data_IF_966911685081
#
_entry.id   IF_966911685081
#
_cell.length_a   1.000
_cell.length_b   1.000
_cell.length_c   1.000
_cell.angle_alpha   90.00
_cell.angle_beta   90.00
_cell.angle_gamma   90.00
#
_symmetry.space_group_name_H-M   'P 1'
#
loop_
_entity.id
_entity.type
_entity.pdbx_description
1 polymer ?
#
# COMPACT_ATOMS: atom_id res chain seq x y z
N UNK A 1 46.18 15.63 -48.61
CA UNK A 1 47.92 15.52 -47.61
C UNK A 1 47.54 14.44 -47.07
N UNK A 2 47.99 13.08 -47.61
CA UNK A 2 49.27 12.46 -47.52
C UNK A 2 49.54 12.35 -45.98
N UNK A 3 50.58 11.63 -45.46
CA UNK A 3 51.14 10.03 -45.95
C UNK A 3 51.68 8.96 -45.08
N UNK A 4 50.99 7.62 -45.19
CA UNK A 4 51.37 6.83 -45.58
C UNK A 4 52.59 6.04 -45.20
N UNK A 5 52.89 4.80 -44.16
CA UNK A 5 54.23 4.36 -44.49
C UNK A 5 54.20 2.95 -42.85
N UNK A 6 54.11 1.77 -43.42
CA UNK A 6 54.34 0.55 -44.44
C UNK A 6 56.21 0.15 -44.06
N UNK A 7 56.34 -0.92 -43.54
CA UNK A 7 57.21 -1.79 -43.62
C UNK A 7 56.46 -3.48 -43.34
N UNK A 8 56.38 -4.29 -44.44
CA UNK A 8 57.11 -5.13 -45.00
C UNK A 8 57.97 -5.84 -44.57
N UNK A 9 58.22 -7.51 -44.71
CA UNK A 9 59.01 -8.56 -44.95
C UNK A 9 58.39 -9.63 -43.48
N UNK A 10 58.25 -10.58 -43.76
CA UNK A 10 58.84 -11.63 -44.97
C UNK A 10 57.98 -13.09 -44.94
N UNK A 11 58.38 -13.66 -46.54
CA UNK A 11 58.00 -14.81 -46.67
C UNK A 11 58.47 -16.23 -46.68
N UNK A 12 58.19 -17.53 -46.06
CA UNK A 12 58.76 -18.17 -46.52
C UNK A 12 57.74 -20.09 -46.26
N UNK A 13 57.12 -20.02 -47.59
CA UNK A 13 56.19 -21.60 -48.06
C UNK A 13 56.89 -22.75 -47.26
N UNK A 14 56.05 -23.37 -47.22
CA UNK A 14 55.97 -25.27 -47.63
C UNK A 14 54.91 -25.85 -47.39
N UNK A 15 54.94 -26.97 -48.69
CA UNK A 15 54.26 -28.45 -48.48
C UNK A 15 52.92 -28.51 -48.19
N UNK A 16 52.17 -28.97 -49.10
CA UNK A 16 51.87 -29.58 -50.27
C UNK A 16 51.89 -31.42 -49.51
N UNK A 17 50.62 -31.96 -49.45
CA UNK A 17 50.18 -34.02 -49.18
C UNK A 17 50.45 -34.11 -48.31
N UNK A 18 49.22 -34.74 -48.01
CA UNK A 18 48.27 -36.15 -48.66
C UNK A 18 48.86 -37.22 -47.55
N UNK A 19 47.99 -38.36 -47.34
CA UNK A 19 47.96 -39.34 -46.59
C UNK A 19 47.51 -39.67 -45.57
N UNK A 20 47.06 -40.57 -45.10
CA UNK A 20 46.77 -41.15 -45.25
C UNK A 20 45.49 -42.27 -43.66
N UNK A 21 44.20 -42.91 -43.97
CA UNK A 21 43.64 -43.38 -42.89
C UNK A 21 44.51 -44.14 -41.79
N UNK A 22 44.05 -44.65 -40.67
CA UNK A 22 43.50 -45.36 -39.76
C UNK A 22 43.23 -45.54 -38.64
N UNK A 23 41.92 -46.14 -38.69
CA UNK A 23 41.03 -46.39 -37.28
C UNK A 23 41.91 -46.15 -36.27
N UNK A 24 40.50 -45.22 -35.24
CA UNK A 24 39.73 -46.35 -33.83
C UNK A 24 38.42 -45.72 -33.62
N UNK A 25 37.47 -46.58 -33.20
CA UNK A 25 35.97 -46.63 -32.95
C UNK A 25 35.63 -46.22 -31.36
N UNK A 26 35.35 -45.37 -31.04
CA UNK A 26 35.50 -45.16 -29.28
C UNK A 26 33.63 -44.27 -29.70
N UNK A 27 32.63 -45.02 -29.10
CA UNK A 27 31.34 -44.80 -28.98
C UNK A 27 31.57 -44.20 -27.81
N UNK A 28 30.71 -43.12 -27.65
CA UNK A 28 30.02 -42.49 -25.93
C UNK A 28 29.27 -41.28 -26.28
N UNK A 29 28.00 -42.18 -26.60
CA UNK A 29 26.82 -41.38 -26.34
C UNK A 29 26.58 -41.01 -24.84
N UNK A 30 26.74 -39.23 -24.84
CA UNK A 30 26.24 -38.72 -23.14
C UNK A 30 25.04 -38.01 -23.44
N UNK A 31 24.33 -38.33 -23.04
CA UNK A 31 23.16 -36.92 -22.55
C UNK A 31 23.07 -36.38 -21.72
N UNK A 32 23.65 -34.93 -22.32
CA UNK A 32 23.73 -34.44 -21.14
C UNK A 32 22.17 -33.52 -20.61
N UNK A 33 21.82 -34.77 -19.28
CA UNK A 33 20.36 -34.39 -18.49
C UNK A 33 20.39 -33.14 -17.93
N UNK A 34 20.07 -31.95 -18.56
CA UNK A 34 19.68 -30.96 -17.66
C UNK A 34 19.12 -30.75 -16.85
N UNK A 35 19.81 -30.66 -15.84
CA UNK A 35 19.34 -30.50 -14.27
C UNK A 35 18.72 -29.09 -14.10
N UNK A 36 17.65 -29.01 -15.14
CA UNK A 36 16.59 -27.79 -14.42
C UNK A 36 16.62 -28.05 -13.20
N UNK A 37 16.61 -26.85 -11.88
CA UNK A 37 16.15 -27.44 -10.82
C UNK A 37 14.71 -26.89 -10.95
N UNK A 38 13.95 -27.94 -11.14
CA UNK A 38 12.09 -27.50 -10.94
C UNK A 38 12.04 -26.43 -9.53
N UNK A 39 11.64 -25.21 -10.00
CA UNK A 39 11.22 -24.67 -9.03
C UNK A 39 9.29 -24.91 -8.73
N UNK A 40 9.29 -25.77 -8.53
CA UNK A 40 7.61 -26.44 -8.16
C UNK A 40 7.97 -26.13 -6.31
N UNK A 41 7.36 -25.20 -5.73
CA UNK A 41 6.72 -25.19 -4.12
C UNK A 41 6.85 -23.94 -3.58
N UNK A 42 7.21 -22.85 -4.41
CA UNK A 42 6.44 -21.38 -3.33
C UNK A 42 5.03 -21.01 -3.24
N UNK A 43 4.42 -21.47 -4.35
CA UNK A 43 3.13 -21.09 -3.83
C UNK A 43 2.02 -22.46 -3.30
N UNK A 44 2.67 -22.90 -3.33
CA UNK A 44 2.14 -25.01 -3.12
C UNK A 44 1.60 -24.38 -1.47
N UNK A 45 3.00 -23.96 -0.81
CA UNK A 45 2.69 -24.07 1.19
C UNK A 45 1.34 -23.19 1.15
N UNK A 46 1.56 -22.15 0.75
CA UNK A 46 0.31 -20.83 0.98
C UNK A 46 -0.91 -22.03 0.39
N UNK A 47 -0.91 -22.60 -0.31
CA UNK A 47 -2.63 -22.95 -1.17
C UNK A 47 -3.19 -24.28 -0.25
N UNK A 48 -1.94 -24.81 0.14
CA UNK A 48 -1.81 -26.27 0.89
C UNK A 48 -2.57 -26.00 2.40
N UNK A 49 -1.96 -24.82 2.92
CA UNK A 49 -2.93 -24.42 4.36
C UNK A 49 -3.62 -23.64 4.62
N UNK A 50 -4.80 -23.18 3.25
CA UNK A 50 -5.45 -22.61 3.00
C UNK A 50 -6.76 -23.32 3.85
N UNK A 51 -7.37 -22.75 4.81
CA UNK A 51 -9.09 -23.69 5.06
C UNK A 51 -10.12 -22.09 5.08
N UNK A 52 -10.88 -22.67 4.92
CA UNK A 52 -12.47 -21.82 5.43
C UNK A 52 -12.87 -22.94 6.44
N UNK A 53 -13.79 -21.74 7.08
CA UNK A 53 -14.32 -22.39 8.22
C UNK A 53 -15.91 -21.43 8.38
N UNK A 54 -16.60 -21.84 8.55
CA UNK A 54 -18.16 -21.18 8.46
C UNK A 54 -18.83 -21.08 7.30
N UNK A 55 -19.85 -20.46 7.01
CA UNK A 55 -20.24 -19.94 5.91
C UNK A 55 -20.77 -18.58 5.42
N UNK A 56 -21.73 -18.08 4.63
CA UNK A 56 -22.08 -16.93 4.36
C UNK A 56 -23.53 -16.63 5.37
N UNK A 57 -23.82 -17.57 5.61
CA UNK A 57 -25.19 -17.53 6.60
C UNK A 57 -24.57 -17.39 8.09
N UNK A 58 -23.70 -17.97 8.50
CA UNK A 58 -23.44 -17.78 9.85
C UNK A 58 -21.68 -16.52 9.99
N UNK A 59 -21.23 -16.04 9.16
CA UNK A 59 -20.03 -16.06 8.46
C UNK A 59 -18.64 -16.82 8.68
N UNK A 60 -17.62 -16.09 7.59
CA UNK A 60 -16.80 -17.32 7.51
C UNK A 60 -15.35 -16.73 8.01
N UNK A 61 -14.59 -17.83 8.28
CA UNK A 61 -13.57 -17.40 8.96
C UNK A 61 -11.95 -17.84 7.57
N UNK A 62 -11.13 -17.05 7.13
CA UNK A 62 -10.09 -17.57 6.11
C UNK A 62 -9.20 -17.51 6.71
N UNK A 63 -8.08 -18.56 6.56
CA UNK A 63 -6.70 -18.57 7.10
C UNK A 63 -5.81 -19.41 6.48
N UNK A 64 -4.75 -18.98 6.23
CA UNK A 64 -3.39 -19.71 5.65
C UNK A 64 -1.94 -19.01 6.20
N UNK A 65 -0.91 -20.08 5.62
CA UNK A 65 0.23 -19.67 6.47
C UNK A 65 1.37 -19.52 5.69
N UNK A 66 2.61 -19.50 5.72
CA UNK A 66 3.84 -19.41 5.02
C UNK A 66 5.04 -19.33 5.68
N UNK A 67 5.76 -20.09 5.25
CA UNK A 67 7.18 -20.26 5.72
C UNK A 67 8.13 -19.71 5.50
N UNK A 68 9.16 -18.22 5.70
CA UNK A 68 10.08 -18.16 5.19
C UNK A 68 11.38 -18.15 5.89
N UNK A 69 12.02 -18.87 5.66
CA UNK A 69 13.40 -19.53 6.27
C UNK A 69 14.28 -17.79 6.56
N UNK A 70 14.47 -17.63 8.11
CA UNK A 70 15.50 -16.70 8.24
C UNK A 70 14.70 -15.25 8.53
N UNK A 71 13.65 -15.36 8.48
CA UNK A 71 12.92 -14.44 8.66
C UNK A 71 12.55 -14.16 10.07
N UNK A 72 12.81 -12.64 10.94
CA UNK A 72 12.40 -12.41 11.82
C UNK A 72 11.19 -12.46 12.16
N UNK A 73 10.56 -11.82 13.66
CA UNK A 73 9.14 -11.90 13.77
C UNK A 73 8.68 -9.96 13.28
N UNK A 74 9.61 -9.32 13.97
CA UNK A 74 9.48 -8.08 13.65
C UNK A 74 9.82 -7.59 12.10
N UNK A 75 10.66 -8.28 11.04
CA UNK A 75 10.65 -8.25 9.60
C UNK A 75 9.90 -8.77 9.00
N UNK A 76 8.89 -9.88 10.04
CA UNK A 76 7.64 -10.24 9.01
C UNK A 76 6.54 -9.18 9.24
N UNK A 77 6.43 -8.89 10.42
CA UNK A 77 5.07 -7.99 10.47
C UNK A 77 5.75 -6.30 9.79
N UNK A 78 6.56 -5.65 9.78
CA UNK A 78 7.25 -4.74 8.99
C UNK A 78 6.91 -4.96 7.59
N UNK A 79 7.11 -5.93 7.07
CA UNK A 79 6.86 -6.18 5.21
C UNK A 79 5.65 -6.46 5.32
N UNK A 80 4.79 -7.22 6.01
CA UNK A 80 3.33 -7.37 6.07
C UNK A 80 2.87 -5.69 6.40
N UNK A 81 3.23 -5.15 6.84
CA UNK A 81 2.79 -3.57 7.00
C UNK A 81 2.54 -2.93 5.48
N UNK A 82 3.97 -3.52 4.93
CA UNK A 82 4.45 -2.56 3.91
C UNK A 82 3.29 -3.17 2.69
N UNK A 83 3.82 -4.24 2.84
CA UNK A 83 2.52 -5.10 1.39
C UNK A 83 1.38 -4.29 1.29
N UNK A 84 0.37 -4.69 2.76
CA UNK A 84 -1.07 -4.00 2.92
C UNK A 84 -1.25 -2.44 2.83
N UNK A 85 -0.50 -1.67 3.29
CA UNK A 85 0.12 -0.43 2.60
C UNK A 85 -0.08 0.16 1.18
N UNK A 86 0.79 -0.89 0.72
CA UNK A 86 0.38 -0.63 -1.05
C UNK A 86 -0.54 -1.32 -1.58
N UNK A 87 -0.92 -2.22 -0.97
CA UNK A 87 -2.15 -2.57 -1.47
C UNK A 87 -3.73 -1.87 -0.96
N UNK A 88 -3.39 -0.54 -0.41
CA UNK A 88 -4.96 0.08 0.14
C UNK A 88 -5.04 -0.07 1.24
N UNK A 89 -4.10 -0.70 2.10
CA UNK A 89 -5.38 -1.56 3.69
C UNK A 89 -4.82 -0.67 4.45
N UNK A 90 -5.58 -0.99 5.49
CA UNK A 90 -5.36 0.27 6.82
C UNK A 90 -4.76 -0.27 7.80
N UNK A 91 -3.82 0.21 8.29
CA UNK A 91 -3.21 -0.34 9.66
C UNK A 91 -3.88 -0.06 11.04
N UNK A 92 -4.44 -0.68 11.40
CA UNK A 92 -5.66 -0.75 12.81
C UNK A 92 -4.50 -0.56 13.78
N UNK A 93 -3.88 -1.87 13.75
CA UNK A 93 -3.32 -2.36 15.10
C UNK A 93 -1.44 -3.04 14.78
N UNK A 94 -0.21 -2.48 15.27
CA UNK A 94 0.83 -3.76 15.21
C UNK A 94 1.73 -3.32 16.45
N UNK A 95 1.87 -4.33 16.41
CA UNK A 95 3.12 -5.12 17.56
C UNK A 95 4.06 -5.56 17.09
N UNK A 96 5.21 -5.22 16.37
CA UNK A 96 6.68 -5.82 15.72
C UNK A 96 7.16 -6.97 16.95
N UNK A 97 6.82 -6.20 18.03
CA UNK A 97 7.65 -7.11 19.14
C UNK A 97 7.03 -8.43 19.41
N UNK A 98 5.46 -8.73 19.73
CA UNK A 98 4.70 -9.86 20.02
C UNK A 98 4.40 -10.46 18.34
N UNK A 99 4.75 -9.62 17.22
CA UNK A 99 4.68 -10.37 16.45
C UNK A 99 2.98 -10.87 15.62
N UNK A 100 2.19 -9.38 16.17
CA UNK A 100 0.57 -9.23 15.71
C UNK A 100 0.62 -7.69 14.55
N UNK A 101 0.14 -8.02 14.10
CA UNK A 101 -0.76 -6.96 12.71
C UNK A 101 -2.23 -6.87 13.08
N UNK A 102 -3.31 -6.16 13.42
CA UNK A 102 -4.29 -6.07 12.60
C UNK A 102 -4.59 -5.03 11.10
N UNK A 103 -5.16 -5.58 10.48
CA UNK A 103 -5.06 -4.88 9.04
C UNK A 103 -6.93 -4.44 8.82
N UNK A 104 -7.09 -3.72 8.24
CA UNK A 104 -8.33 -3.55 7.53
C UNK A 104 -8.56 -3.19 6.39
N UNK A 105 -9.37 -4.09 4.96
CA UNK A 105 -9.22 -3.75 3.97
C UNK A 105 -10.63 -2.98 4.24
N UNK A 106 -10.49 -1.46 3.28
CA UNK A 106 -11.53 -0.61 3.69
C UNK A 106 -12.83 -0.96 2.73
N UNK A 107 -14.40 -0.38 3.46
CA UNK A 107 -15.30 -0.79 2.86
C UNK A 107 -15.48 0.03 1.21
N UNK A 108 -16.31 -1.04 0.36
CA UNK A 108 -16.42 -0.45 -1.14
C UNK A 108 -17.93 -1.43 -1.07
N UNK A 109 -18.01 -0.89 -2.42
CA UNK A 109 -19.73 -0.75 -2.95
C UNK A 109 -20.22 -2.68 -2.83
N UNK A 110 -18.80 -3.61 -3.09
CA UNK A 110 -18.83 -4.59 -2.95
C UNK A 110 -19.07 -5.34 -1.20
N UNK A 111 -18.25 -4.74 -0.44
CA UNK A 111 -18.58 -5.26 0.98
C UNK A 111 -17.79 -3.85 1.92
N UNK A 112 -18.50 -4.44 3.18
CA UNK A 112 -18.42 -3.75 4.54
C UNK A 112 -16.87 -3.91 4.57
N UNK A 113 -15.81 -3.16 5.39
CA UNK A 113 -14.58 -3.06 6.00
C UNK A 113 -14.45 -4.93 6.41
N UNK A 114 -13.26 -4.97 6.01
CA UNK A 114 -12.48 -6.39 6.11
C UNK A 114 -11.74 -6.84 7.01
N UNK A 115 -11.78 -6.98 8.49
CA UNK A 115 -10.57 -7.39 8.71
C UNK A 115 -9.57 -8.55 8.91
N UNK A 116 -8.38 -8.01 9.03
CA UNK A 116 -7.23 -9.44 8.28
C UNK A 116 -6.44 -9.10 9.60
N UNK A 117 -6.05 -10.29 10.66
CA UNK A 117 -5.34 -10.50 11.54
C UNK A 117 -3.96 -11.16 11.04
N UNK A 118 -2.81 -10.60 11.11
CA UNK A 118 -1.58 -11.36 10.96
C UNK A 118 -0.56 -11.49 12.06
N UNK A 119 -0.27 -12.89 12.24
CA UNK A 119 1.27 -12.71 13.25
C UNK A 119 2.22 -13.58 12.37
N UNK A 120 3.01 -13.54 13.33
CA UNK A 120 4.34 -13.59 12.89
C UNK A 120 5.24 -14.80 13.60
N UNK A 121 5.92 -16.08 13.68
CA UNK A 121 6.01 -16.80 14.57
C UNK A 121 8.01 -16.64 14.43
N UNK A 122 8.88 -17.24 15.53
CA UNK A 122 10.21 -16.76 15.57
C UNK A 122 10.36 -17.54 14.48
N UNK A 123 9.83 -18.88 14.06
CA UNK A 123 10.44 -20.02 13.44
C UNK A 123 10.23 -19.94 11.70
N UNK A 124 9.73 -17.93 11.60
CA UNK A 124 9.50 -17.72 10.47
C UNK A 124 8.69 -17.82 9.66
N UNK A 125 7.07 -18.47 10.42
CA UNK A 125 6.15 -18.48 10.04
C UNK A 125 5.30 -17.51 10.16
N UNK A 126 4.53 -16.86 9.11
CA UNK A 126 3.51 -15.79 9.15
C UNK A 126 1.98 -16.28 8.54
N UNK A 127 0.89 -16.09 9.56
CA UNK A 127 0.36 -16.37 9.30
C UNK A 127 -0.86 -15.39 8.55
N UNK A 128 -2.03 -15.50 8.07
CA UNK A 128 -3.34 -14.91 8.20
C UNK A 128 -4.59 -15.12 7.97
N UNK A 129 -5.38 -14.67 9.05
CA UNK A 129 -6.78 -14.92 9.58
C UNK A 129 -7.75 -13.48 8.81
N UNK A 130 -8.70 -13.79 8.07
CA UNK A 130 -9.29 -13.28 7.93
C UNK A 130 -10.74 -13.25 8.26
N UNK A 131 -12.03 -12.41 8.81
CA UNK A 131 -13.71 -13.20 9.15
C UNK A 131 -14.16 -12.26 8.61
N UNK A 132 -15.29 -12.63 7.85
CA UNK A 132 -16.04 -12.06 7.19
C UNK A 132 -17.28 -12.37 7.73
N UNK A 133 -18.54 -11.01 7.88
CA UNK A 133 -19.57 -10.59 8.57
C UNK A 133 -20.51 -11.96 7.97
N UNK A 134 -21.57 -12.56 8.66
CA UNK A 134 -23.14 -12.42 8.27
C UNK A 134 -23.46 -11.85 6.83
N UNK A 135 -23.51 -12.55 5.88
CA UNK A 135 -24.34 -12.15 4.62
C UNK A 135 -23.39 -11.61 3.41
N UNK A 136 -21.91 -11.80 4.37
CA UNK A 136 -20.97 -11.15 3.05
C UNK A 136 -20.48 -12.95 2.31
N UNK A 137 -20.80 -12.71 1.00
CA UNK A 137 -20.38 -13.78 0.32
C UNK A 137 -19.11 -13.51 -0.50
N UNK A 138 -17.89 -14.22 0.17
CA UNK A 138 -16.40 -14.23 -0.53
C UNK A 138 -16.45 -15.80 -1.13
N UNK A 139 -15.56 -15.26 -2.25
CA UNK A 139 -15.09 -15.96 -3.11
C UNK A 139 -14.00 -17.14 -2.51
N UNK A 140 -13.79 -18.24 -2.62
CA UNK A 140 -12.85 -18.64 -1.79
C UNK A 140 -11.80 -18.83 -2.45
N UNK A 141 -11.69 -18.93 -3.24
CA UNK A 141 -10.67 -19.07 -4.66
C UNK A 141 -10.00 -17.49 -4.76
N UNK A 142 -10.52 -16.74 -4.56
CA UNK A 142 -10.44 -14.92 -4.56
C UNK A 142 -9.47 -14.31 -3.51
N UNK A 143 -10.10 -15.04 -2.26
CA UNK A 143 -9.53 -14.71 -1.01
C UNK A 143 -8.25 -15.58 -0.92
N UNK A 144 -8.38 -16.81 -1.22
CA UNK A 144 -7.00 -17.59 -1.01
C UNK A 144 -5.50 -16.79 -1.86
N UNK A 145 -6.71 -16.77 -3.18
CA UNK A 145 -5.28 -15.80 -4.84
C UNK A 145 -5.20 -14.46 -3.46
N UNK A 146 -5.43 -13.52 -3.13
CA UNK A 146 -5.02 -12.23 -2.45
C UNK A 146 -3.69 -12.63 -1.10
N UNK A 147 -4.71 -13.57 -0.36
CA UNK A 147 -3.86 -13.73 1.25
C UNK A 147 -2.35 -14.39 0.73
N UNK A 148 -2.18 -15.23 -0.40
CA UNK A 148 -0.80 -16.05 -0.58
C UNK A 148 -0.25 -15.38 -1.58
N UNK A 149 -0.71 -14.30 -2.08
CA UNK A 149 -0.22 -12.80 -3.05
C UNK A 149 0.45 -12.50 -2.25
N UNK A 150 -0.21 -11.51 -0.90
CA UNK A 150 0.99 -11.62 0.36
C UNK A 150 1.96 -12.06 1.10
N UNK A 151 1.31 -13.02 1.55
CA UNK A 151 2.33 -14.12 1.97
C UNK A 151 3.78 -14.28 1.13
N UNK A 152 3.48 -14.53 0.01
CA UNK A 152 4.69 -15.05 -0.89
C UNK A 152 5.35 -13.98 -1.22
N UNK A 153 5.38 -13.13 -1.07
CA UNK A 153 6.03 -11.43 -0.98
C UNK A 153 7.10 -11.48 -0.02
N UNK A 154 6.80 -11.92 1.40
CA UNK A 154 7.66 -11.87 2.04
C UNK A 154 8.97 -12.56 1.88
N UNK A 155 10.00 -11.83 2.24
CA UNK A 155 11.85 -12.11 1.92
C UNK A 155 12.57 -12.18 3.47
N UNK A 156 13.04 -13.00 3.04
CA UNK A 156 14.04 -13.50 4.37
C UNK A 156 14.93 -12.28 4.73
N UNK A 157 15.18 -12.20 5.91
CA UNK A 157 16.02 -10.95 6.91
C UNK A 157 15.72 -11.23 7.97
N UNK A 158 16.56 -10.89 8.77
CA UNK A 158 16.63 -10.62 10.30
C UNK A 158 16.46 -8.56 10.78
N UNK A 159 16.68 -8.01 9.51
CA UNK A 159 16.54 -6.84 10.32
C UNK A 159 15.41 -6.61 9.99
N UNK A 160 15.02 -5.34 10.77
CA UNK A 160 13.44 -4.46 11.02
C UNK A 160 13.28 -3.85 9.60
N UNK A 161 12.19 -3.72 8.91
CA UNK A 161 12.32 -3.46 7.98
C UNK A 161 11.49 -1.47 7.94
N UNK A 162 12.44 -1.01 7.35
CA UNK A 162 11.86 0.40 7.36
C UNK A 162 10.72 0.46 7.10
N UNK A 163 9.39 1.84 7.72
CA UNK A 163 8.64 2.32 7.57
C UNK A 163 8.38 2.37 6.08
N UNK A 164 7.67 2.20 4.92
CA UNK A 164 7.27 2.19 3.44
C UNK A 164 6.73 4.11 3.97
N UNK A 165 7.07 5.31 2.53
CA UNK A 165 6.87 6.06 2.54
C UNK A 165 5.22 6.51 2.29
N UNK A 166 4.53 7.29 3.21
CA UNK A 166 3.37 6.90 2.66
C UNK A 166 3.00 7.47 1.37
N UNK A 167 2.06 6.90 0.63
CA UNK A 167 1.98 7.66 -0.45
C UNK A 167 0.89 9.09 -0.54
N UNK A 168 0.66 10.14 -0.97
CA UNK A 168 -0.76 10.71 -0.66
C UNK A 168 -1.93 10.21 -1.48
N UNK A 169 -2.98 10.04 -0.71
CA UNK A 169 -4.37 9.73 -1.23
C UNK A 169 -5.10 10.97 -1.92
N UNK A 170 -5.07 10.78 -3.49
CA UNK A 170 -5.76 11.92 -3.66
C UNK A 170 -7.24 11.74 -3.92
N UNK A 171 -7.62 12.96 -3.30
CA UNK A 171 -8.94 13.19 -2.81
C UNK A 171 -10.00 14.41 -2.90
N UNK A 172 -11.14 14.50 -3.06
CA UNK A 172 -11.90 15.44 -3.03
C UNK A 172 -12.40 15.81 -1.17
N UNK A 173 -12.53 17.62 -0.90
CA UNK A 173 -12.69 17.47 0.90
C UNK A 173 -14.06 16.73 0.73
N UNK A 174 -15.14 16.96 0.27
CA UNK A 174 -16.43 16.36 0.25
C UNK A 174 -16.61 14.73 0.20
N UNK A 175 -15.56 13.82 -0.72
CA UNK A 175 -15.47 12.99 -0.35
C UNK A 175 -14.60 12.22 0.96
N UNK A 176 -13.64 12.98 0.70
CA UNK A 176 -12.91 12.50 2.12
C UNK A 176 -14.09 12.37 3.60
N UNK A 177 -15.21 13.69 3.59
CA UNK A 177 -15.95 13.25 4.53
C UNK A 177 -16.82 12.40 4.66
N UNK A 178 -17.57 12.57 3.50
CA UNK A 178 -18.49 10.80 3.11
C UNK A 178 -17.87 10.14 3.62
N UNK A 179 -17.09 9.47 3.02
CA UNK A 179 -16.17 8.43 3.42
C UNK A 179 -15.69 7.80 5.38
N UNK A 180 -15.07 9.30 5.91
CA UNK A 180 -15.39 9.16 7.49
C UNK A 180 -16.16 9.06 7.46
N UNK A 181 -17.89 9.64 7.61
CA UNK A 181 -19.23 9.65 8.10
C UNK A 181 -19.31 8.04 7.78
N UNK A 182 -18.94 7.17 6.80
CA UNK A 182 -19.46 6.31 6.20
C UNK A 182 -19.27 5.26 7.13
N UNK A 183 -18.07 5.43 7.47
CA UNK A 183 -16.82 4.25 8.84
C UNK A 183 -17.02 4.58 10.17
N UNK A 184 -17.84 5.83 10.21
CA UNK A 184 -18.42 6.50 11.66
C UNK A 184 -19.39 5.94 12.19
N UNK A 185 -20.50 5.67 11.06
CA UNK A 185 -21.64 5.45 11.46
C UNK A 185 -21.73 4.10 12.24
N UNK A 186 -20.88 3.32 12.10
CA UNK A 186 -20.67 1.97 13.33
C UNK A 186 -19.66 1.66 14.16
N UNK A 187 -19.32 3.00 14.33
CA UNK A 187 -18.15 2.98 15.26
C UNK A 187 -17.15 4.74 15.45
N UNK A 188 -17.60 5.76 16.17
CA UNK A 188 -17.10 6.67 15.72
C UNK A 188 -15.10 6.61 16.66
N UNK A 189 -15.44 5.64 17.13
CA UNK A 189 -13.57 5.88 17.89
C UNK A 189 -12.93 4.72 16.87
N UNK A 190 -13.86 4.04 16.05
CA UNK A 190 -12.49 3.62 14.88
C UNK A 190 -12.22 4.50 14.02
N UNK A 191 -13.01 6.02 14.16
CA UNK A 191 -12.19 6.71 12.74
C UNK A 191 -10.54 7.16 13.54
N UNK A 192 -10.38 7.37 14.23
CA UNK A 192 -9.08 8.12 14.19
C UNK A 192 -7.92 7.22 14.12
N UNK A 193 -8.37 5.68 14.70
CA UNK A 193 -7.64 4.45 14.55
C UNK A 193 -7.14 4.22 12.59
N UNK A 194 -8.58 4.06 12.03
CA UNK A 194 -8.49 3.86 10.83
C UNK A 194 -8.00 5.09 9.88
N UNK A 195 -7.86 6.33 10.16
CA UNK A 195 -7.54 7.17 9.37
C UNK A 195 -5.90 7.79 10.15
N UNK A 196 -5.57 7.34 10.82
CA UNK A 196 -4.18 7.49 11.72
C UNK A 196 -2.99 7.48 10.58
N UNK A 197 -2.15 8.48 10.67
CA UNK A 197 -1.10 8.60 9.36
C UNK A 197 -1.66 8.24 8.25
N UNK A 198 -2.50 8.54 7.44
CA UNK A 198 -3.17 8.93 6.04
C UNK A 198 -2.33 10.07 6.04
N UNK A 199 -1.86 9.94 4.45
CA UNK A 199 -1.56 11.47 3.89
C UNK A 199 -2.78 11.91 2.81
N UNK A 200 -3.16 13.32 2.76
CA UNK A 200 -3.68 13.17 1.52
C UNK A 200 -3.27 14.15 0.44
N UNK A 201 -3.44 14.05 -0.68
CA UNK A 201 -3.61 15.50 -1.64
C UNK A 201 -4.77 15.76 -1.70
N UNK A 202 -5.43 16.57 -1.04
CA UNK A 202 -6.98 17.38 -0.94
C UNK A 202 -7.07 18.06 -1.69
N UNK A 203 -8.11 18.09 -2.73
CA UNK A 203 -9.12 19.08 -3.23
C UNK A 203 -10.38 19.45 -2.80
N UNK A 204 -10.32 20.92 -2.74
CA UNK A 204 -11.63 21.40 -2.75
C UNK A 204 -11.85 23.09 -2.68
N UNK A 205 -12.48 24.01 -1.78
CA UNK A 205 -13.03 25.13 -1.95
C UNK A 205 -12.59 25.59 -0.42
N UNK A 206 -11.97 27.04 -0.64
CA UNK A 206 -11.95 27.35 0.67
C UNK A 206 -13.35 28.27 1.21
N UNK A 207 -13.81 27.79 3.01
CA UNK A 207 -14.83 28.30 3.44
C UNK A 207 -14.44 29.57 4.28
N UNK A 208 -13.31 29.79 4.66
CA UNK A 208 -12.54 30.64 5.65
C UNK A 208 -11.24 30.12 5.95
N UNK A 209 -10.68 31.31 6.77
CA UNK A 209 -9.64 31.43 7.23
C UNK A 209 -9.92 31.89 8.81
N UNK A 210 -8.96 30.95 9.65
CA UNK A 210 -9.20 31.47 10.89
C UNK A 210 -7.59 31.40 11.70
N UNK A 211 -7.78 31.02 13.27
CA UNK A 211 -6.23 31.18 14.13
C UNK A 211 -5.53 32.55 13.70
N UNK A 212 -4.32 31.88 14.36
CA UNK A 212 -3.25 32.95 14.52
C UNK A 212 -2.02 32.71 13.28
N UNK A 213 -1.38 33.94 13.52
CA UNK A 213 0.24 33.63 12.72
C UNK A 213 1.31 32.12 13.31
N UNK A 214 1.29 31.85 12.41
CA UNK A 214 2.28 30.29 12.63
C UNK A 214 0.90 29.23 13.28
N UNK A 215 0.24 29.37 13.15
CA UNK A 215 -1.18 28.19 13.39
C UNK A 215 -2.50 28.71 12.59
N UNK A 216 -2.14 28.95 11.10
CA UNK A 216 -3.67 29.52 10.22
C UNK A 216 -3.86 28.24 10.05
N UNK A 217 -5.90 28.11 10.29
CA UNK A 217 -6.75 27.32 9.57
C UNK A 217 -7.76 27.29 8.67
N UNK A 218 -7.41 26.81 7.71
CA UNK A 218 -8.36 26.60 6.22
C UNK A 218 -9.57 25.47 6.71
N UNK A 219 -10.47 26.29 6.63
CA UNK A 219 -11.73 25.51 6.50
C UNK A 219 -12.38 24.92 5.10
N UNK A 220 -12.48 23.81 4.62
CA UNK A 220 -12.80 23.41 3.35
C UNK A 220 -14.17 23.44 3.14
N UNK A 221 -14.86 24.56 2.33
CA UNK A 221 -16.49 24.43 2.10
C UNK A 221 -17.07 22.90 1.53
N UNK A 222 -17.94 22.44 2.42
CA UNK A 222 -18.58 20.97 2.52
C UNK A 222 -19.66 20.93 1.43
N UNK A 223 -20.44 22.21 0.85
CA UNK A 223 -21.50 22.15 0.10
C UNK A 223 -21.28 23.20 -0.77
N UNK A 224 -19.82 23.20 -1.79
CA UNK A 224 -19.56 24.41 -2.92
C UNK A 224 -20.94 24.64 -3.79
N UNK A 225 -21.20 25.76 -4.29
CA UNK A 225 -21.56 26.08 -5.19
C UNK A 225 -21.17 25.73 -6.46
N UNK A 226 -22.24 25.36 -7.27
CA UNK A 226 -21.14 25.25 -8.68
C UNK A 226 -21.79 26.55 -9.54
N UNK A 227 -22.30 27.30 -8.37
CA UNK A 227 -22.90 28.62 -9.62
C UNK A 227 -21.70 29.82 -8.62
N UNK A 228 -21.09 30.78 -9.30
CA UNK A 228 -19.98 31.51 -8.99
C UNK A 228 -21.01 32.82 -8.10
N UNK A 229 -21.21 32.98 -6.88
CA UNK A 229 -21.73 34.33 -6.64
C UNK A 229 -22.40 33.77 -5.77
N UNK A 230 -23.31 32.90 -5.63
CA UNK A 230 -24.29 31.79 -5.27
C UNK A 230 -23.70 31.38 -3.65
N UNK A 231 -23.76 31.42 -2.39
CA UNK A 231 -23.55 30.56 -1.20
C UNK A 231 -25.01 30.08 -0.76
N UNK A 232 -24.82 28.95 -0.74
CA UNK A 232 -26.15 27.91 -0.40
C UNK A 232 -26.51 28.45 0.80
N UNK A 233 -27.69 28.09 0.97
CA UNK A 233 -27.94 28.38 2.22
C UNK A 233 -27.53 27.42 3.60
N UNK A 234 -27.21 27.85 4.66
CA UNK A 234 -26.62 27.22 5.67
C UNK A 234 -26.47 25.73 5.52
N UNK A 235 -24.85 25.24 6.40
CA UNK A 235 -24.44 23.87 5.86
C UNK A 235 -25.71 23.74 7.14
N UNK A 236 -26.00 22.20 6.50
CA UNK A 236 -26.61 21.07 7.25
C UNK A 236 -26.19 21.11 8.96
N UNK A 237 -27.10 21.18 9.82
CA UNK A 237 -26.75 20.63 11.16
C UNK A 237 -26.42 19.22 11.71
N UNK A 238 -25.17 18.98 11.55
CA UNK A 238 -24.89 17.88 11.57
C UNK A 238 -23.87 17.33 10.55
N UNK A 239 -23.78 17.57 9.79
CA UNK A 239 -22.38 17.83 8.34
C UNK A 239 -21.27 17.71 8.78
N UNK A 240 -20.89 16.80 8.76
CA UNK A 240 -18.71 16.43 8.98
C UNK A 240 -18.00 17.33 8.20
N UNK A 241 -17.18 18.34 8.64
CA UNK A 241 -16.74 19.66 8.49
C UNK A 241 -14.42 18.80 8.49
N UNK A 242 -14.18 19.40 7.35
CA UNK A 242 -12.79 19.47 7.42
C UNK A 242 -11.73 20.85 7.41
N UNK A 243 -11.06 20.71 8.64
CA UNK A 243 -10.38 21.85 8.69
C UNK A 243 -8.67 21.28 8.73
N UNK A 244 -7.88 22.35 7.92
CA UNK A 244 -6.55 22.35 7.90
C UNK A 244 -5.66 23.14 8.74
N UNK A 245 -4.94 22.82 9.42
CA UNK A 245 -3.80 23.34 10.44
C UNK A 245 -3.15 23.41 9.49
N UNK A 246 -2.44 24.67 8.87
CA UNK A 246 -1.38 25.00 8.23
C UNK A 246 0.22 24.56 8.81
N UNK A 247 0.82 24.76 8.09
CA UNK A 247 2.31 25.24 8.13
C UNK A 247 3.02 26.19 8.86
N UNK A 248 3.95 26.47 9.89
CA UNK A 248 3.95 27.97 10.06
C UNK A 248 4.65 28.44 8.95
N UNK A 249 6.11 27.80 7.99
CA UNK A 249 5.88 28.65 6.79
C UNK A 249 4.90 28.54 5.92
N UNK A 250 3.45 28.35 5.61
CA UNK A 250 2.49 28.59 5.06
C UNK A 250 1.28 29.65 5.22
N UNK A 251 2.09 30.81 6.34
CA UNK A 251 1.41 31.92 6.46
C UNK A 251 0.87 32.38 5.46
N UNK A 252 1.70 32.89 4.72
CA UNK A 252 1.59 33.95 3.22
C UNK A 252 0.53 33.16 2.34
N UNK A 253 0.68 31.74 1.98
CA UNK A 253 -0.40 30.49 1.76
C UNK A 253 -2.14 30.81 2.30
N UNK A 254 -2.02 30.74 3.48
CA UNK A 254 -3.37 31.13 4.22
C UNK A 254 -3.54 32.32 4.03
N UNK A 255 -3.52 33.02 4.03
CA UNK A 255 -3.43 35.06 4.29
C UNK A 255 -4.16 35.58 2.60
N UNK A 256 -3.85 34.51 1.69
CA UNK A 256 -3.89 34.64 0.03
C UNK A 256 -5.53 34.19 0.19
N UNK A 257 -5.66 32.98 0.86
CA UNK A 257 -6.96 32.36 0.14
C UNK A 257 -8.15 33.45 0.85
N UNK A 258 -9.03 33.61 -0.23
CA UNK A 258 -10.34 33.88 -0.25
C UNK A 258 -11.60 32.96 -0.06
N UNK A 259 -12.58 33.86 0.45
CA UNK A 259 -13.27 32.53 0.59
C UNK A 259 -14.10 31.90 -1.16
N UNK A 260 -14.54 30.97 -1.07
CA UNK A 260 -14.29 30.50 -2.35
C UNK A 260 -13.72 30.12 -3.37
N UNK A 261 -12.06 30.60 -3.06
CA UNK A 261 -11.11 29.66 -3.75
C UNK A 261 -10.82 28.43 -3.54
N UNK A 262 -10.17 28.06 -4.62
CA UNK A 262 -9.96 26.78 -5.04
C UNK A 262 -8.47 26.54 -3.95
N UNK A 263 -8.86 25.24 -3.73
CA UNK A 263 -7.17 24.58 -2.51
C UNK A 263 -6.97 23.44 -2.73
N UNK A 264 -5.67 23.09 -2.90
CA UNK A 264 -4.93 21.77 -3.62
C UNK A 264 -3.82 21.70 -2.11
N UNK A 265 -4.32 20.77 -1.14
CA UNK A 265 -3.33 20.85 0.06
C UNK A 265 -2.76 19.44 0.54
N UNK A 266 -1.90 19.42 0.63
CA UNK A 266 -0.88 17.97 1.16
C UNK A 266 -1.02 18.34 2.77
N UNK A 267 -1.81 17.33 3.38
CA UNK A 267 -2.47 17.41 4.54
C UNK A 267 -1.78 15.74 4.84
N UNK A 268 -1.84 15.61 6.77
CA UNK A 268 -1.88 14.54 7.05
C UNK A 268 -3.22 14.27 8.11
N UNK A 269 -4.12 13.68 8.17
CA UNK A 269 -4.64 12.77 9.05
C UNK A 269 -4.60 13.71 10.68
N UNK A 270 -5.25 14.59 11.67
CA UNK A 270 -4.82 14.47 13.09
C UNK A 270 -6.20 14.06 13.92
N UNK A 271 -6.63 14.21 13.77
CA UNK A 271 -8.16 13.76 15.04
C UNK A 271 -9.34 13.78 14.16
N UNK A 272 -10.34 13.00 14.76
CA UNK A 272 -12.08 13.73 14.89
C UNK A 272 -12.66 13.78 16.16
N UNK A 273 -13.08 15.27 15.87
CA UNK A 273 -14.11 15.80 16.93
C UNK A 273 -15.34 15.70 16.78
N UNK A 274 -15.85 14.93 17.71
CA UNK A 274 -16.91 14.31 17.50
C UNK A 274 -18.10 15.49 17.80
N UNK A 275 -17.70 16.18 19.08
CA UNK A 275 -18.30 17.16 19.72
C UNK A 275 -18.87 18.66 18.41
N UNK A 276 -17.73 18.58 17.61
CA UNK A 276 -18.02 19.40 17.03
C UNK A 276 -18.45 19.17 15.06
N UNK A 277 -18.16 18.14 14.99
CA UNK A 277 -18.38 17.36 13.90
C UNK A 277 -16.73 17.42 12.53
N UNK A 278 -16.28 17.76 13.06
CA UNK A 278 -14.94 18.57 12.51
C UNK A 278 -13.60 17.00 12.57
N UNK A 279 -13.12 16.96 11.61
CA UNK A 279 -11.72 16.36 11.18
C UNK A 279 -10.95 17.61 11.00
N UNK A 280 -9.83 17.14 11.92
CA UNK A 280 -8.52 18.17 11.60
C UNK A 280 -7.52 17.02 11.30
N UNK A 281 -7.27 18.25 9.98
CA UNK A 281 -5.44 17.95 9.01
C UNK A 281 -4.94 18.28 9.64
N UNK A 282 -3.39 17.91 9.51
CA UNK A 282 -2.49 18.98 10.35
C UNK A 282 -1.33 18.57 9.42
N UNK A 283 -0.63 19.46 9.88
CA UNK A 283 0.96 19.55 8.43
C UNK A 283 0.71 20.12 6.88
N UNK A 284 -0.30 20.87 6.89
CA UNK A 284 -1.11 21.13 5.99
C UNK A 284 -0.10 22.53 4.77
N UNK A 285 0.13 21.44 3.27
CA UNK A 285 0.80 22.57 2.85
C UNK A 285 0.25 22.92 1.32
N UNK A 286 0.32 24.15 0.93
CA UNK A 286 -0.34 23.99 -0.17
C UNK A 286 0.66 23.64 -1.48
N UNK A 287 -0.35 22.76 -2.34
CA UNK A 287 0.49 22.55 -3.49
C UNK A 287 0.18 22.97 -4.48
N UNK A 288 1.16 23.79 -5.29
CA UNK A 288 1.12 24.54 -6.45
C UNK A 288 0.83 23.28 -7.75
#
# INVERSE_FOLDING_TARGET
MGVAGRRQGARKTDHFKEQLMKAKPITLLLPMLLLLPALPALAGQCDDNFSKKGNALSGAEYSTSYKVAGLSVPSAIGQMRNLAIADGMDVLDESPDSGSLLLEEPANLAHKGLQVYVTAKPDGTVSMLMKTRRGAFGNADGIRSEMCKMLTQLKPGKAPVARAAVKPIEIQATALATDIERQGVENSAAIDVRFAGKVYNIKGVNKGVAGKKGAFELYFDMNPSLVPGFVPSKSRRGELRIACRMMPDQNAYALAMRNGDKMYLNATYDHYDESSYLVWLKNCRGIQ
#
